data_IF_535959124763
#
_entry.id   IF_535959124763
#
_cell.length_a   1.000
_cell.length_b   1.000
_cell.length_c   1.000
_cell.angle_alpha   90.00
_cell.angle_beta   90.00
_cell.angle_gamma   90.00
#
_symmetry.space_group_name_H-M   'P 1'
#
loop_
_entity.id
_entity.type
_entity.pdbx_description
1 polymer ?
#
# COMPACT_ATOMS: atom_id res chain seq x y z
N UNK A 1 -8.40 -49.40 4.08
CA UNK A 1 -7.57 -48.64 4.81
C UNK A 1 -6.18 -48.00 4.58
N UNK A 2 -5.61 -48.96 4.10
CA UNK A 2 -4.11 -48.05 3.23
C UNK A 2 -4.57 -47.07 2.35
N UNK A 3 -5.34 -46.89 1.13
CA UNK A 3 -5.56 -45.85 0.87
C UNK A 3 -6.13 -44.92 0.63
N UNK A 4 -7.07 -45.11 1.89
CA UNK A 4 -7.56 -43.52 2.54
C UNK A 4 -6.53 -42.98 3.36
N UNK A 5 -5.64 -43.64 3.71
CA UNK A 5 -4.32 -43.06 4.63
C UNK A 5 -3.75 -42.67 3.83
N UNK A 6 -3.06 -43.31 2.65
CA UNK A 6 -2.52 -42.12 1.66
C UNK A 6 -3.68 -40.75 1.47
N UNK A 7 -4.43 -41.10 0.88
CA UNK A 7 -5.38 -40.00 -0.02
C UNK A 7 -4.84 -38.47 1.45
N UNK A 8 -5.19 -39.25 2.86
CA UNK A 8 -5.26 -38.13 3.72
C UNK A 8 -3.99 -37.51 3.85
N UNK A 9 -2.88 -38.33 4.09
CA UNK A 9 -1.67 -37.68 3.84
C UNK A 9 -1.26 -36.80 2.81
N UNK A 10 -1.66 -36.85 1.54
CA UNK A 10 -1.50 -36.20 0.22
C UNK A 10 -2.39 -34.95 0.36
N UNK A 11 -3.53 -34.90 0.91
CA UNK A 11 -4.28 -33.83 0.99
C UNK A 11 -3.78 -32.90 2.46
N UNK A 12 -2.95 -33.10 3.09
CA UNK A 12 -2.70 -32.93 4.42
C UNK A 12 -0.98 -32.14 3.97
N UNK A 13 -0.44 -32.75 3.22
CA UNK A 13 0.86 -32.07 2.61
C UNK A 13 0.18 -30.82 1.18
N UNK A 14 -0.78 -30.82 0.87
CA UNK A 14 -0.87 -29.85 -0.64
C UNK A 14 -2.04 -28.76 0.14
N UNK A 15 -2.30 -29.24 1.05
CA UNK A 15 -2.84 -28.08 2.10
C UNK A 15 -1.67 -26.60 2.72
N UNK A 16 -0.53 -27.17 3.17
CA UNK A 16 0.77 -26.32 3.85
C UNK A 16 0.86 -25.54 2.69
N UNK A 17 1.34 -26.03 0.92
CA UNK A 17 1.59 -25.51 -0.01
C UNK A 17 0.77 -24.10 -0.29
N UNK A 18 -0.28 -23.87 -0.28
CA UNK A 18 -1.86 -23.30 -0.55
C UNK A 18 -1.45 -21.85 0.91
N UNK A 19 -0.95 -22.17 1.65
CA UNK A 19 -1.08 -21.25 2.61
C UNK A 19 0.07 -20.72 2.72
N UNK A 20 1.72 -21.08 1.92
CA UNK A 20 2.71 -20.51 2.19
C UNK A 20 2.58 -19.58 0.99
N UNK A 21 1.86 -20.06 -0.37
CA UNK A 21 2.13 -19.06 -1.48
C UNK A 21 1.39 -17.95 -1.32
N UNK A 22 -0.18 -17.86 -0.27
CA UNK A 22 -1.00 -16.99 0.32
C UNK A 22 0.28 -15.80 0.59
N UNK A 23 0.54 -16.05 1.96
CA UNK A 23 1.51 -15.15 2.88
C UNK A 23 2.86 -14.14 1.89
N UNK A 24 3.47 -15.47 0.59
CA UNK A 24 4.34 -14.40 -0.11
C UNK A 24 3.68 -13.40 -1.11
N UNK A 25 2.55 -13.96 -1.54
CA UNK A 25 1.43 -12.87 -2.51
C UNK A 25 1.76 -11.59 -1.83
N UNK A 26 1.04 -11.69 -0.03
CA UNK A 26 0.64 -10.78 0.39
C UNK A 26 1.72 -9.85 0.61
N UNK A 27 2.96 -10.17 0.77
CA UNK A 27 4.21 -9.50 1.12
C UNK A 27 4.84 -8.87 0.15
N UNK A 28 4.58 -9.33 -0.99
CA UNK A 28 4.60 -8.64 -2.46
C UNK A 28 3.96 -7.87 -2.71
N UNK A 29 2.67 -8.19 -2.67
CA UNK A 29 1.80 -6.92 -2.71
C UNK A 29 1.50 -5.57 -1.88
N UNK A 30 2.22 -5.77 -0.72
CA UNK A 30 2.47 -4.68 0.40
C UNK A 30 3.82 -4.24 -0.09
N UNK A 31 5.19 -4.80 -0.38
CA UNK A 31 5.85 -4.34 -0.82
C UNK A 31 5.88 -3.67 -1.84
N UNK A 32 5.54 -3.68 -2.78
CA UNK A 32 4.82 -2.79 -3.95
C UNK A 32 4.23 -1.51 -3.81
N UNK A 33 3.65 -1.50 -3.11
CA UNK A 33 2.54 -0.17 -2.61
C UNK A 33 3.56 0.46 -1.82
N UNK A 34 5.04 0.36 -1.16
CA UNK A 34 5.87 0.88 -0.49
C UNK A 34 6.75 1.84 -1.05
N UNK A 35 6.95 3.03 -0.67
CA UNK A 35 8.00 3.71 -1.20
C UNK A 35 9.64 3.29 -0.31
N UNK A 36 10.67 3.10 -1.16
CA UNK A 36 12.15 3.17 -0.35
C UNK A 36 12.07 4.71 -0.72
N UNK A 37 12.16 5.09 0.98
CA UNK A 37 12.44 6.32 1.17
C UNK A 37 13.80 6.61 0.83
N UNK A 38 15.05 5.70 0.92
CA UNK A 38 16.45 6.14 0.21
C UNK A 38 17.22 5.57 -0.95
N UNK A 39 15.90 4.63 -1.87
CA UNK A 39 16.20 4.16 -2.93
C UNK A 39 15.77 5.13 -4.18
N UNK A 40 15.46 6.35 -4.47
CA UNK A 40 15.48 7.01 -5.89
C UNK A 40 14.07 7.06 -5.87
N UNK A 41 12.64 6.66 -4.62
CA UNK A 41 11.58 6.66 -5.76
C UNK A 41 11.33 5.02 -6.06
N UNK A 42 12.30 4.42 -5.69
CA UNK A 42 11.80 2.49 -6.43
C UNK A 42 10.96 2.16 -5.13
N UNK A 43 10.23 1.54 -5.51
CA UNK A 43 9.62 0.51 -4.59
C UNK A 43 10.66 -0.26 -3.77
N UNK A 44 9.57 -0.77 -2.41
CA UNK A 44 10.36 -1.46 -1.71
C UNK A 44 10.58 -3.09 -2.39
N UNK A 45 9.80 -3.46 -2.91
CA UNK A 45 9.49 -4.48 -3.77
C UNK A 45 10.98 -4.93 -4.75
N UNK A 46 10.90 -3.76 -5.54
CA UNK A 46 12.46 -3.44 -6.35
C UNK A 46 13.54 -2.73 -6.22
N UNK A 47 13.95 -2.92 -4.76
CA UNK A 47 14.91 -2.37 -4.58
C UNK A 47 15.87 -3.49 -3.28
N UNK A 48 17.24 -3.52 -3.39
CA UNK A 48 17.80 -4.31 -2.07
C UNK A 48 18.89 -3.45 -1.83
N UNK A 49 18.36 -2.16 -1.32
CA UNK A 49 19.06 -1.56 -0.41
C UNK A 49 18.70 -2.48 0.81
N UNK A 50 19.60 -2.24 1.99
CA UNK A 50 19.59 -2.57 3.27
C UNK A 50 18.28 -2.05 4.17
N UNK A 51 17.95 -1.05 3.59
CA UNK A 51 16.82 -0.29 4.30
C UNK A 51 15.39 -1.15 3.96
N UNK A 52 15.54 -1.65 2.19
CA UNK A 52 14.36 -1.87 1.52
C UNK A 52 14.12 -3.87 1.96
N UNK A 53 15.61 -4.42 2.60
CA UNK A 53 15.60 -5.53 3.33
C UNK A 53 14.47 -5.58 4.37
N UNK A 54 15.31 -4.88 5.27
CA UNK A 54 14.98 -4.75 6.68
C UNK A 54 13.57 -4.57 6.59
N UNK A 55 12.55 -3.80 5.53
CA UNK A 55 11.23 -3.25 6.16
C UNK A 55 10.79 -4.89 5.35
N UNK A 56 11.05 -5.31 4.26
CA UNK A 56 10.56 -6.93 3.75
C UNK A 56 10.64 -7.68 5.17
N UNK A 57 11.68 -7.96 5.90
CA UNK A 57 11.67 -8.55 6.80
C UNK A 57 10.40 -8.20 7.95
N UNK A 58 10.54 -7.26 8.40
CA UNK A 58 9.13 -6.76 9.34
C UNK A 58 8.02 -7.00 8.61
N UNK A 59 7.48 -6.78 7.38
CA UNK A 59 6.74 -6.88 7.04
C UNK A 59 6.03 -8.27 7.01
N UNK A 60 7.14 -9.46 6.78
CA UNK A 60 7.11 -10.90 6.31
C UNK A 60 6.73 -11.23 8.35
N UNK A 61 7.22 -10.74 9.19
CA UNK A 61 7.19 -10.64 10.57
C UNK A 61 5.57 -10.55 10.80
N UNK A 62 5.26 -9.45 10.45
CA UNK A 62 3.63 -8.77 10.81
C UNK A 62 2.77 -9.67 10.03
N UNK A 63 3.02 -10.13 9.03
CA UNK A 63 1.87 -11.08 7.90
C UNK A 63 2.33 -12.60 9.13
N UNK A 64 3.37 -12.85 9.72
CA UNK A 64 3.39 -14.51 10.59
C UNK A 64 2.75 -14.14 11.72
N UNK A 65 2.54 -12.98 12.05
CA UNK A 65 1.85 -12.71 13.61
C UNK A 65 0.04 -12.36 13.35
N UNK A 66 -0.29 -12.86 12.01
CA UNK A 66 -1.66 -12.46 11.66
C UNK A 66 -2.45 -11.27 11.58
N UNK A 67 -1.46 -9.79 11.48
CA UNK A 67 -1.72 -8.81 10.79
C UNK A 67 -2.83 -8.90 9.35
N UNK A 68 -3.95 -8.06 9.50
CA UNK A 68 -4.25 -7.81 8.27
C UNK A 68 -3.62 -6.66 7.11
N UNK A 69 -3.70 -6.86 6.11
CA UNK A 69 -2.77 -5.91 5.09
C UNK A 69 -2.74 -4.32 5.61
N UNK A 70 -4.17 -3.88 6.41
CA UNK A 70 -4.31 -2.48 6.64
C UNK A 70 -3.53 -2.30 8.21
N UNK A 71 -4.16 -3.54 8.81
CA UNK A 71 -2.70 -2.92 10.15
C UNK A 71 -1.25 -2.82 9.60
N UNK A 72 -0.39 -3.74 8.81
CA UNK A 72 0.56 -3.89 8.42
C UNK A 72 0.80 -2.06 7.76
N UNK A 73 -0.26 -1.45 6.99
CA UNK A 73 -0.05 -0.24 6.54
C UNK A 73 -0.41 1.20 7.41
N UNK A 74 -0.91 0.70 8.62
CA UNK A 74 -1.32 1.72 9.05
C UNK A 74 0.11 1.84 10.32
N UNK A 75 0.47 0.72 10.64
CA UNK A 75 1.80 0.05 11.75
C UNK A 75 3.18 0.92 11.10
N UNK A 76 3.15 0.82 9.60
CA UNK A 76 4.27 1.47 8.68
C UNK A 76 4.07 3.01 8.67
N UNK A 77 2.89 3.39 8.50
CA UNK A 77 2.73 4.94 8.35
C UNK A 77 2.97 5.60 9.73
N UNK A 78 2.30 5.16 10.86
CA UNK A 78 2.80 5.40 12.18
C UNK A 78 4.36 5.93 12.40
N UNK A 79 5.04 4.68 12.05
CA UNK A 79 6.63 4.50 12.04
C UNK A 79 7.22 5.42 10.89
N UNK A 80 6.90 5.60 9.68
CA UNK A 80 7.66 6.41 8.85
C UNK A 80 7.23 7.27 8.21
N UNK A 81 5.55 7.98 8.67
CA UNK A 81 4.81 9.12 7.76
C UNK A 81 4.03 8.23 6.58
N UNK A 82 3.26 9.17 6.14
CA UNK A 82 2.59 8.78 5.23
C UNK A 82 2.99 8.42 3.98
N UNK A 83 4.45 9.39 3.52
CA UNK A 83 5.13 9.25 2.75
C UNK A 83 5.86 8.11 1.81
N UNK A 84 5.58 7.16 2.88
CA UNK A 84 6.21 5.52 2.63
C UNK A 84 4.75 4.88 1.72
N UNK A 85 3.93 5.46 1.73
CA UNK A 85 2.38 4.82 0.91
C UNK A 85 3.18 5.31 -0.75
N UNK A 86 2.64 4.52 -2.01
CA UNK A 86 2.98 5.00 -3.10
C UNK A 86 0.92 5.89 -3.33
N UNK A 87 0.07 5.10 -2.63
CA UNK A 87 -1.03 5.71 -2.36
C UNK A 87 -1.95 6.21 -1.09
N UNK A 88 -1.37 7.96 -1.13
CA UNK A 88 -1.46 8.51 0.26
C UNK A 88 -3.11 8.31 0.43
N UNK A 89 -3.46 8.35 1.39
CA UNK A 89 -4.78 8.22 2.02
C UNK A 89 -5.29 9.27 2.24
N UNK A 90 -6.92 9.88 1.50
CA UNK A 90 -7.48 10.90 1.20
C UNK A 90 -7.40 11.69 2.66
N UNK A 91 -6.82 12.24 3.68
CA UNK A 91 -7.25 12.73 4.54
C UNK A 91 -8.10 14.25 4.67
N UNK A 92 -8.59 14.47 5.35
CA UNK A 92 -9.51 15.91 5.60
C UNK A 92 -8.72 16.86 5.11
N UNK A 93 -7.26 17.54 5.44
CA UNK A 93 -6.64 18.03 4.92
C UNK A 93 -6.22 18.02 3.38
N UNK A 94 -6.29 17.15 2.77
CA UNK A 94 -6.23 16.94 1.62
C UNK A 94 -7.17 17.41 0.54
N UNK A 95 -8.52 17.51 1.25
CA UNK A 95 -9.38 17.87 -0.04
C UNK A 95 -9.61 19.42 0.30
N UNK A 96 -9.14 20.13 1.10
CA UNK A 96 -8.74 21.54 0.77
C UNK A 96 -7.46 21.89 -0.55
N UNK A 97 -7.16 20.99 -0.56
CA UNK A 97 -5.18 20.95 -1.73
C UNK A 97 -6.02 21.52 -2.96
N UNK A 98 -7.26 19.99 -2.86
CA UNK A 98 -7.65 19.55 -4.43
C UNK A 98 -8.92 20.74 -4.93
N UNK A 99 -9.68 21.21 -3.72
CA UNK A 99 -10.51 22.11 -3.53
C UNK A 99 -10.45 23.48 -3.92
N UNK A 100 -9.28 24.11 -3.86
CA UNK A 100 -8.19 25.16 -3.78
C UNK A 100 -8.63 25.60 -5.30
N UNK A 101 -7.71 24.59 -6.43
CA UNK A 101 -7.62 25.21 -7.81
C UNK A 101 -8.86 25.52 -8.64
N UNK A 102 -10.07 24.48 -8.01
CA UNK A 102 -11.23 24.50 -8.36
C UNK A 102 -11.84 26.17 -7.83
N UNK A 103 -11.61 26.55 -6.86
CA UNK A 103 -12.37 27.91 -6.05
C UNK A 103 -11.54 28.68 -6.63
N UNK A 104 -10.20 28.90 -7.53
CA UNK A 104 -10.01 29.67 -8.04
C UNK A 104 -10.15 30.08 -9.20
N UNK A 105 -10.63 29.12 -9.92
CA UNK A 105 -11.34 28.88 -11.08
C UNK A 105 -12.45 29.52 -11.67
N UNK A 106 -13.08 28.83 -10.21
CA UNK A 106 -14.79 29.76 -10.09
C UNK A 106 -14.72 31.37 -9.85
N UNK A 107 -13.47 31.71 -9.34
CA UNK A 107 -13.87 33.14 -9.08
C UNK A 107 -13.07 33.80 -10.16
N UNK A 108 -11.64 33.33 -10.61
CA UNK A 108 -11.50 33.79 -11.95
C UNK A 108 -12.44 33.90 -13.18
N UNK A 109 -13.21 32.83 -13.19
CA UNK A 109 -14.26 33.04 -14.15
C UNK A 109 -15.24 33.67 -14.24
N UNK A 110 -15.67 33.95 -12.74
CA UNK A 110 -16.59 34.85 -12.45
C UNK A 110 -16.20 36.14 -12.47
N UNK A 111 -15.10 36.33 -12.46
CA UNK A 111 -14.51 37.79 -13.07
C UNK A 111 -14.63 38.35 -14.02
N UNK A 112 -14.00 36.93 -14.63
CA UNK A 112 -14.13 37.64 -16.69
C UNK A 112 -15.15 37.85 -16.83
N UNK A 113 -16.24 36.92 -16.54
CA UNK A 113 -17.40 37.29 -16.82
C UNK A 113 -18.52 38.29 -16.84
N UNK A 114 -18.15 38.99 -15.60
CA UNK A 114 -18.64 40.60 -14.73
C UNK A 114 -17.94 40.97 -15.70
N UNK A 115 -16.45 41.02 -16.09
CA UNK A 115 -16.30 42.22 -17.11
C UNK A 115 -16.53 42.23 -18.17
N UNK A 116 -16.90 40.93 -19.09
CA UNK A 116 -17.55 40.68 -20.48
C UNK A 116 -18.80 41.08 -20.47
N UNK A 117 -19.72 41.03 -19.70
CA UNK A 117 -20.89 41.82 -19.73
C UNK A 117 -21.07 43.32 -19.41
N UNK A 118 -20.07 43.71 -18.91
CA UNK A 118 -20.13 45.30 -18.43
C UNK A 118 -19.63 46.06 -19.95
N UNK A 119 -18.98 45.40 -20.68
CA UNK A 119 -18.72 46.24 -22.50
C UNK A 119 -19.71 45.85 -23.28
#
# INVERSE_FOLDING_TARGET
MKILKFILVIYLTFSTELIKANETDLQNKISKNLRCLICQGQSVYDSDSDFAISLKIVIKNKINNGLSEKEIYDFLTEKYGEWILYDPKLNKNTYILWFLPLLIFLIGGAIVFKKINKY
#
